data_IF_782965522155
#
_entry.id   IF_782965522155
#
_cell.length_a   1.000
_cell.length_b   1.000
_cell.length_c   1.000
_cell.angle_alpha   90.00
_cell.angle_beta   90.00
_cell.angle_gamma   90.00
#
_symmetry.space_group_name_H-M   'P 1'
#
loop_
_entity.id
_entity.type
_entity.pdbx_description
1 polymer ?
#
# COMPACT_ATOMS: atom_id res chain seq x y z
N UNK A 1 -8.97 19.45 7.51
CA UNK A 1 -8.45 18.71 8.86
C UNK A 1 -9.03 17.13 9.26
N UNK A 2 -8.29 16.71 9.82
CA UNK A 2 -9.47 15.39 10.26
C UNK A 2 -8.47 14.75 11.57
N UNK A 3 -8.64 14.74 12.49
CA UNK A 3 -8.24 13.82 13.70
C UNK A 3 -7.99 12.38 14.11
N UNK A 4 -6.62 12.39 14.57
CA UNK A 4 -6.09 11.09 14.50
C UNK A 4 -5.74 11.08 16.01
N UNK A 5 -5.73 10.57 16.76
CA UNK A 5 -4.83 9.91 17.96
C UNK A 5 -2.88 9.72 17.72
N UNK A 6 -2.17 9.60 18.62
CA UNK A 6 -0.83 9.72 18.07
C UNK A 6 -0.35 8.06 18.16
N UNK A 7 0.31 7.77 17.07
CA UNK A 7 0.62 6.87 16.50
C UNK A 7 2.23 6.49 16.06
N UNK A 8 3.16 5.93 15.78
CA UNK A 8 3.81 5.63 14.50
C UNK A 8 3.48 5.60 13.37
N UNK A 9 3.28 6.88 12.65
CA UNK A 9 3.08 7.09 11.32
C UNK A 9 1.78 7.96 11.46
N UNK A 10 1.06 8.44 11.89
CA UNK A 10 -0.48 8.44 12.11
C UNK A 10 -1.32 7.23 11.47
N UNK A 11 -2.35 8.23 10.72
CA UNK A 11 -2.56 7.44 9.79
C UNK A 11 -2.38 7.35 8.36
N UNK A 12 -2.43 8.32 7.71
CA UNK A 12 -2.24 8.34 6.52
C UNK A 12 -0.71 7.58 6.28
N UNK A 13 0.19 7.86 6.60
CA UNK A 13 1.60 7.68 6.46
C UNK A 13 1.83 5.96 6.62
N UNK A 14 0.64 5.58 7.62
CA UNK A 14 0.55 3.81 7.92
C UNK A 14 0.07 3.84 6.66
N UNK A 15 -1.21 4.06 6.11
CA UNK A 15 -1.64 3.32 5.41
C UNK A 15 -1.09 2.99 4.09
N UNK A 16 -0.07 4.28 3.14
CA UNK A 16 0.59 4.35 2.17
C UNK A 16 1.64 3.70 1.94
N UNK A 17 2.26 3.43 3.29
CA UNK A 17 3.79 2.73 3.51
C UNK A 17 3.55 1.36 3.04
N UNK A 18 2.45 0.59 3.76
CA UNK A 18 2.13 -0.38 3.24
C UNK A 18 1.83 -1.05 1.75
N UNK A 19 1.09 -0.09 0.78
CA UNK A 19 0.72 -0.04 -0.50
C UNK A 19 2.28 -0.07 -0.96
N UNK A 20 2.81 0.88 -1.33
CA UNK A 20 4.51 1.28 -1.80
C UNK A 20 5.17 0.05 -1.28
N UNK A 21 5.41 -0.84 -0.19
CA UNK A 21 5.93 -1.83 0.07
C UNK A 21 5.63 -2.90 -0.75
N UNK A 22 4.38 -3.14 -0.78
CA UNK A 22 3.71 -4.21 -1.27
C UNK A 22 3.97 -4.22 -3.22
N UNK A 23 4.15 -2.90 -3.84
CA UNK A 23 4.55 -2.59 -4.93
C UNK A 23 5.90 -2.95 -5.23
N UNK A 24 6.70 -3.06 -4.49
CA UNK A 24 8.06 -3.31 -4.47
C UNK A 24 8.02 -4.66 -4.09
N UNK A 25 7.76 -5.43 -3.16
CA UNK A 25 7.53 -6.80 -2.59
C UNK A 25 7.10 -7.37 -4.66
N UNK A 26 6.15 -6.82 -4.72
CA UNK A 26 5.75 -7.67 -5.88
C UNK A 26 6.70 -7.79 -7.25
N UNK A 27 7.39 -6.77 -6.97
CA UNK A 27 8.84 -6.43 -8.22
C UNK A 27 10.34 -8.01 -7.61
N UNK A 28 9.67 -7.71 -6.23
CA UNK A 28 11.20 -8.30 -5.98
C UNK A 28 10.96 -10.25 -6.36
N UNK A 29 9.57 -10.43 -6.01
CA UNK A 29 9.00 -11.59 -6.58
C UNK A 29 8.56 -11.85 -8.16
N UNK A 30 9.40 -11.36 -8.93
CA UNK A 30 9.22 -10.81 -10.42
C UNK A 30 8.09 -11.02 -11.54
N UNK A 31 7.02 -10.15 -10.18
CA UNK A 31 5.82 -9.69 -10.84
C UNK A 31 6.22 -8.45 -12.17
N UNK A 32 5.90 -8.58 -13.41
CA UNK A 32 5.75 -7.80 -14.26
C UNK A 32 5.91 -6.26 -14.11
N UNK A 33 6.69 -5.26 -13.82
CA UNK A 33 6.71 -3.86 -12.95
C UNK A 33 5.78 -2.96 -13.67
N UNK A 34 5.26 -3.25 -15.19
CA UNK A 34 4.13 -2.77 -15.70
C UNK A 34 2.88 -3.27 -15.41
N UNK A 35 2.97 -4.48 -15.08
CA UNK A 35 1.62 -4.62 -14.57
C UNK A 35 1.12 -3.92 -13.65
N UNK A 36 2.03 -4.38 -12.39
CA UNK A 36 2.10 -3.51 -10.52
C UNK A 36 1.66 -2.03 -11.11
N UNK A 37 2.18 -1.28 -12.28
CA UNK A 37 1.81 0.30 -12.13
C UNK A 37 0.46 0.11 -12.69
N UNK A 38 0.51 -0.18 -13.82
CA UNK A 38 -0.96 -0.29 -14.16
C UNK A 38 -2.00 -0.69 -13.68
N UNK A 39 -2.34 -1.69 -13.01
CA UNK A 39 -2.86 -2.38 -11.64
C UNK A 39 -3.43 -1.34 -11.21
N UNK A 40 -2.52 -0.51 -10.55
CA UNK A 40 -3.06 0.19 -9.72
C UNK A 40 -4.02 1.66 -10.52
N UNK A 41 -2.97 2.13 -11.60
CA UNK A 41 -3.81 2.95 -12.59
C UNK A 41 -5.57 2.86 -12.68
N UNK A 42 -6.22 1.49 -12.73
CA UNK A 42 -6.75 0.79 -13.13
C UNK A 42 -7.92 0.72 -12.26
N UNK A 43 -7.34 0.49 -11.00
CA UNK A 43 -7.82 0.77 -9.84
C UNK A 43 -8.10 2.25 -9.72
N UNK A 44 -7.62 3.15 -9.96
CA UNK A 44 -8.34 4.29 -10.11
C UNK A 44 -6.76 5.52 -8.87
N UNK A 45 -5.58 4.87 -8.59
CA UNK A 45 -4.75 5.03 -7.98
C UNK A 45 -3.96 6.17 -9.00
N UNK A 46 -3.75 7.47 -8.53
CA UNK A 46 -3.30 8.95 -8.91
C UNK A 46 -1.67 8.71 -9.73
N UNK A 47 -1.16 7.52 -8.40
CA UNK A 47 0.32 6.96 -8.79
C UNK A 47 0.34 5.49 -8.56
N UNK A 48 1.32 4.62 -9.68
CA UNK A 48 1.51 3.24 -9.09
C UNK A 48 2.54 3.62 -8.46
N UNK A 49 2.90 2.10 -7.40
CA UNK A 49 3.56 2.34 -6.33
C UNK A 49 5.09 2.47 -6.11
N UNK A 50 5.56 2.19 -7.41
CA UNK A 50 7.17 2.06 -7.72
C UNK A 50 7.64 3.92 -7.98
N UNK A 51 6.30 4.57 -8.96
CA UNK A 51 6.23 5.58 -8.90
C UNK A 51 6.60 6.54 -8.00
N UNK A 52 5.52 6.36 -6.74
CA UNK A 52 5.32 6.80 -5.86
C UNK A 52 6.38 6.68 -4.68
N UNK A 53 7.22 5.69 -4.91
CA UNK A 53 8.76 5.55 -4.10
C UNK A 53 9.34 6.53 -5.03
N UNK A 54 9.57 6.46 -6.08
CA UNK A 54 10.38 7.70 -6.79
C UNK A 54 10.00 8.84 -6.41
N UNK A 55 8.70 9.64 -5.93
CA UNK A 55 8.06 10.63 -6.06
C UNK A 55 8.69 11.29 -4.27
N UNK A 56 8.76 10.18 -3.76
CA UNK A 56 8.64 10.34 -1.76
C UNK A 56 10.75 10.32 -1.62
N UNK A 57 11.38 8.99 -1.98
CA UNK A 57 12.43 9.14 -1.59
C UNK A 57 13.07 7.98 -1.71
N UNK A 58 13.77 7.12 -2.78
CA UNK A 58 14.66 6.01 -2.01
C UNK A 58 15.66 5.91 -0.94
N UNK A 59 16.34 7.25 -0.54
CA UNK A 59 17.05 7.14 0.38
C UNK A 59 16.41 7.61 1.38
N UNK A 60 15.04 8.15 1.50
CA UNK A 60 14.46 8.68 2.81
C UNK A 60 14.38 6.99 3.05
N UNK A 61 13.80 5.55 2.11
CA UNK A 61 13.35 4.36 2.51
C UNK A 61 14.55 3.55 2.82
N UNK A 62 15.72 3.96 2.68
CA UNK A 62 17.33 3.59 2.98
C UNK A 62 17.52 3.75 4.13
N UNK A 63 17.42 5.45 4.57
CA UNK A 63 17.67 5.25 6.26
C UNK A 63 16.80 5.05 6.89
N UNK A 64 15.46 5.18 6.67
CA UNK A 64 14.45 4.54 7.67
C UNK A 64 14.56 2.80 7.80
N UNK A 65 15.14 1.75 6.93
CA UNK A 65 14.82 1.21 6.72
C UNK A 65 16.57 0.21 8.29
N UNK A 66 17.77 1.23 7.67
CA UNK A 66 18.88 1.19 8.49
C UNK A 66 19.02 1.61 9.78
N UNK A 67 18.26 2.72 10.00
CA UNK A 67 17.54 2.81 11.69
C UNK A 67 16.89 2.02 12.17
N UNK A 68 15.99 1.18 11.42
CA UNK A 68 15.33 0.37 12.60
C UNK A 68 16.21 -1.02 12.27
N UNK A 69 16.92 -1.26 11.37
CA UNK A 69 17.50 -2.75 11.18
C UNK A 69 18.24 -2.42 12.71
N UNK A 70 19.28 -1.41 12.59
CA UNK A 70 19.49 -0.91 13.94
C UNK A 70 19.41 -0.74 15.25
N UNK A 71 18.06 -0.38 15.14
CA UNK A 71 17.08 -0.37 16.86
C UNK A 71 16.76 -1.66 17.17
N UNK A 72 16.09 -2.37 15.90
CA UNK A 72 15.32 -3.70 16.31
C UNK A 72 16.35 -4.89 16.13
N UNK A 73 18.03 -4.92 15.96
CA UNK A 73 18.74 -6.04 15.39
C UNK A 73 18.11 -7.34 15.01
N UNK A 74 18.20 -8.00 15.44
CA UNK A 74 17.57 -9.59 14.76
C UNK A 74 16.08 -9.95 14.82
N UNK A 75 15.39 -8.55 15.71
CA UNK A 75 13.90 -8.66 15.22
C UNK A 75 13.80 -7.85 14.07
N UNK A 76 14.55 -7.52 13.50
CA UNK A 76 14.07 -6.15 12.04
C UNK A 76 13.16 -7.47 11.16
N UNK A 77 12.14 -7.40 10.64
CA UNK A 77 11.25 -8.56 9.66
C UNK A 77 12.54 -8.38 8.26
N UNK A 78 12.97 -8.82 7.45
CA UNK A 78 13.64 -9.04 6.37
C UNK A 78 12.52 -9.08 5.29
N UNK A 79 12.03 -7.76 4.81
CA UNK A 79 11.52 -7.30 3.73
C UNK A 79 12.11 -7.26 2.31
N UNK A 80 11.96 -8.12 1.13
CA UNK A 80 12.65 -8.78 -0.32
C UNK A 80 12.11 -6.49 -0.36
N UNK A 81 11.14 -5.85 -0.31
CA UNK A 81 11.31 -4.24 -0.82
C UNK A 81 12.29 -3.61 -0.19
N UNK A 82 12.93 -4.27 1.21
CA UNK A 82 14.45 -3.99 1.76
C UNK A 82 15.13 -3.81 0.40
N UNK A 83 15.51 -5.06 0.36
CA UNK A 83 16.50 -5.61 -1.07
C UNK A 83 16.82 -4.79 -1.78
N UNK A 84 15.88 -4.46 -2.86
CA UNK A 84 15.34 -3.58 -3.94
C UNK A 84 15.26 -2.39 -3.72
N UNK A 85 15.21 -1.55 -2.63
CA UNK A 85 15.68 -0.53 -2.29
C UNK A 85 17.04 -0.04 -2.11
N UNK A 86 17.49 -1.02 -1.34
CA UNK A 86 18.98 -0.91 -0.90
C UNK A 86 19.71 -1.14 -2.44
N UNK A 87 19.26 -1.56 -3.29
CA UNK A 87 20.11 -2.23 -4.65
C UNK A 87 20.25 -1.19 -5.08
N UNK A 88 18.64 -0.28 -5.83
CA UNK A 88 18.74 0.85 -6.18
C UNK A 88 19.58 2.01 -5.65
N UNK A 89 19.74 2.04 -4.46
CA UNK A 89 20.48 3.04 -3.75
C UNK A 89 22.05 2.72 -3.91
N UNK A 90 22.38 1.71 -4.06
CA UNK A 90 23.72 0.90 -4.21
C UNK A 90 23.94 1.41 -5.89
N UNK A 91 22.89 1.61 -7.05
CA UNK A 91 23.46 2.04 -8.19
C UNK A 91 22.96 3.54 -8.23
N UNK A 92 22.92 3.82 -7.05
CA UNK A 92 22.33 5.80 -7.49
C UNK A 92 21.50 6.36 -7.88
N UNK A 93 20.13 5.19 -7.92
CA UNK A 93 19.03 5.72 -8.46
C UNK A 93 18.19 5.89 -6.75
N UNK A 94 18.07 7.06 -6.69
CA UNK A 94 17.33 7.80 -5.09
C UNK A 94 16.30 8.43 -5.20
N UNK A 95 15.29 8.14 -6.71
CA UNK A 95 14.29 8.71 -6.88
C UNK A 95 14.68 9.69 -7.96
N UNK A 96 12.91 10.55 -8.44
CA UNK A 96 13.19 11.74 -9.22
C UNK A 96 13.90 12.82 -8.36
N UNK A 97 14.19 13.54 -7.94
CA UNK A 97 15.03 14.44 -7.38
C UNK A 97 16.42 14.07 -7.62
N UNK A 98 16.97 12.70 -8.07
CA UNK A 98 18.39 12.53 -8.09
C UNK A 98 18.13 12.12 -10.03
N UNK A 99 17.23 12.25 -10.16
CA UNK A 99 16.86 11.93 -12.26
C UNK A 99 16.80 10.74 -12.09
N UNK A 100 16.92 9.35 -11.52
CA UNK A 100 16.74 8.05 -11.50
C UNK A 100 16.35 7.30 -10.47
N UNK A 101 15.26 6.25 -10.41
CA UNK A 101 14.60 5.53 -9.56
C UNK A 101 14.17 4.03 -10.37
N UNK A 102 12.90 3.58 -9.78
CA UNK A 102 12.44 2.50 -10.96
C UNK A 102 11.82 3.11 -11.87
N UNK A 103 11.72 4.48 -12.31
CA UNK A 103 11.52 5.00 -13.86
C UNK A 103 12.60 6.09 -14.38
N UNK A 104 12.78 6.04 -14.92
CA UNK A 104 14.01 6.82 -16.24
C UNK A 104 13.54 8.27 -16.22
N UNK A 105 14.39 9.22 -16.33
CA UNK A 105 14.07 10.90 -16.05
C UNK A 105 14.92 11.35 -17.07
N UNK A 106 14.05 12.40 -17.93
CA UNK A 106 15.08 12.80 -18.44
C UNK A 106 16.06 14.28 -17.60
N UNK A 107 16.85 14.66 -18.52
CA UNK A 107 17.56 16.26 -17.53
C UNK A 107 16.75 17.22 -17.20
N UNK A 108 15.49 16.94 -17.89
CA UNK A 108 14.52 18.16 -16.98
C UNK A 108 13.53 17.77 -15.76
N UNK A 109 13.92 16.13 -15.67
CA UNK A 109 13.18 15.73 -14.81
C UNK A 109 11.79 14.94 -15.18
N UNK A 110 10.95 14.86 -16.14
CA UNK A 110 10.19 14.23 -16.85
C UNK A 110 10.46 13.10 -17.17
N UNK A 111 9.44 12.07 -16.45
CA UNK A 111 9.76 10.49 -16.65
C UNK A 111 9.49 10.25 -17.79
N UNK A 112 10.51 9.29 -18.07
CA UNK A 112 10.61 8.70 -19.72
C UNK A 112 9.79 7.12 -20.20
N UNK A 113 9.61 6.75 -18.80
CA UNK A 113 9.37 5.38 -18.27
C UNK A 113 9.72 4.37 -17.52
N UNK A 114 9.39 3.07 -16.88
CA UNK A 114 9.90 2.29 -16.75
C UNK A 114 11.58 1.86 -16.58
N UNK A 115 12.51 2.14 -15.78
CA UNK A 115 14.03 1.78 -16.10
C UNK A 115 13.84 0.13 -16.87
N UNK A 116 14.79 0.58 -18.23
CA UNK A 116 14.72 -1.08 -18.61
C UNK A 116 15.68 -1.74 -17.90
N UNK A 117 16.45 -1.53 -17.55
CA UNK A 117 17.33 -2.30 -16.75
C UNK A 117 16.35 -3.14 -14.96
N UNK A 118 15.40 -2.55 -14.81
CA UNK A 118 14.62 -3.42 -13.99
C UNK A 118 14.41 -4.87 -14.01
N UNK A 119 14.24 -4.87 -15.77
CA UNK A 119 13.66 -6.66 -15.82
C UNK A 119 15.10 -7.33 -15.79
N UNK A 120 16.48 -6.63 -15.58
CA UNK A 120 17.38 -7.17 -15.91
C UNK A 120 17.88 -7.91 -14.35
N UNK A 121 17.76 -6.84 -13.04
CA UNK A 121 17.66 -6.65 -12.00
C UNK A 121 16.89 -7.90 -11.26
N UNK A 122 15.56 -7.64 -12.08
CA UNK A 122 14.27 -8.30 -11.01
C UNK A 122 13.50 -8.73 -12.31
N UNK A 123 14.17 -10.05 -12.99
CA UNK A 123 13.92 -10.41 -14.02
C UNK A 123 11.64 -11.34 -14.07
N UNK A 124 10.84 -10.86 -14.69
CA UNK A 124 9.69 -11.29 -14.39
C UNK A 124 9.69 -12.82 -14.56
N UNK A 125 9.00 -13.33 -13.35
CA UNK A 125 8.78 -14.64 -13.53
C UNK A 125 7.66 -15.53 -14.81
N UNK A 126 8.14 -16.32 -15.52
CA UNK A 126 7.07 -16.47 -16.75
C UNK A 126 5.45 -16.84 -16.30
N UNK A 127 5.60 -17.44 -14.63
CA UNK A 127 3.50 -17.14 -14.15
C UNK A 127 3.29 -16.02 -14.09
N UNK A 128 3.02 -15.11 -14.66
CA UNK A 128 2.01 -13.54 -14.17
C UNK A 128 1.25 -13.95 -13.15
N UNK A 129 0.70 -13.37 -12.32
CA UNK A 129 -0.20 -13.27 -11.52
C UNK A 129 -1.59 -12.75 -12.52
N UNK A 130 -2.58 -12.86 -12.33
CA UNK A 130 -3.88 -11.80 -12.87
C UNK A 130 -3.69 -10.99 -12.62
N UNK A 131 -4.52 -9.78 -13.38
CA UNK A 131 -4.68 -8.53 -12.98
C UNK A 131 -5.41 -7.99 -11.51
N UNK A 132 -6.34 -8.63 -11.20
CA UNK A 132 -7.57 -8.69 -9.98
C UNK A 132 -6.35 -9.26 -9.19
N UNK A 133 -5.60 -10.26 -9.17
CA UNK A 133 -5.03 -10.47 -8.19
C UNK A 133 -3.99 -9.68 -7.58
N UNK A 134 -2.80 -8.58 -8.15
CA UNK A 134 -2.40 -7.51 -8.21
C UNK A 134 -3.04 -6.38 -7.82
N UNK A 135 -4.43 -6.00 -8.28
CA UNK A 135 -5.11 -5.16 -7.75
C UNK A 135 -5.78 -5.57 -6.24
N UNK A 136 -6.12 -6.81 -6.12
CA UNK A 136 -6.49 -7.32 -4.62
C UNK A 136 -5.29 -6.95 -3.63
N UNK A 137 -3.86 -7.40 -3.99
CA UNK A 137 -3.01 -6.98 -3.02
C UNK A 137 -2.49 -5.40 -2.97
N UNK A 138 -2.69 -4.72 -3.67
CA UNK A 138 -2.62 -3.31 -3.72
C UNK A 138 -3.79 -2.37 -3.53
N UNK A 139 -4.80 -2.99 -2.97
CA UNK A 139 -6.01 -2.28 -2.88
C UNK A 139 -6.39 -2.77 -1.09
N UNK A 140 -6.56 -3.81 -0.82
CA UNK A 140 -6.37 -4.63 0.55
C UNK A 140 -5.64 -4.21 1.48
N UNK A 141 -3.96 -4.40 0.70
CA UNK A 141 -2.99 -4.36 2.37
C UNK A 141 -2.62 -2.94 2.86
N UNK A 142 -3.93 -1.95 1.97
CA UNK A 142 -3.51 -0.10 2.69
C UNK A 142 -5.24 -0.24 3.58
N UNK A 143 -6.24 -1.01 2.79
CA UNK A 143 -7.66 -1.35 3.42
C UNK A 143 -7.65 -1.44 4.51
N UNK A 144 -6.71 -3.16 4.64
CA UNK A 144 -6.75 -3.57 6.09
C UNK A 144 -5.91 -2.82 6.89
N UNK A 145 -4.80 -1.60 6.58
CA UNK A 145 -4.60 -1.07 7.69
C UNK A 145 -5.49 0.25 8.13
N UNK A 146 -6.07 0.75 7.36
CA UNK A 146 -6.95 1.72 7.72
C UNK A 146 -8.25 0.86 8.53
N UNK A 147 -8.37 -0.67 8.43
CA UNK A 147 -9.11 -1.04 9.70
C UNK A 147 -8.75 -1.26 10.67
N UNK A 148 -6.98 -1.45 11.17
CA UNK A 148 -6.50 -1.75 12.00
C UNK A 148 -5.86 -0.14 12.65
N UNK A 149 -5.69 0.72 12.06
CA UNK A 149 -5.85 1.88 12.38
C UNK A 149 -7.42 2.54 13.15
N UNK A 150 -8.29 1.81 12.81
CA UNK A 150 -10.11 1.89 13.64
C UNK A 150 -10.11 1.03 14.89
N UNK A 151 -9.50 -0.23 14.52
CA UNK A 151 -9.17 -0.89 15.95
C UNK A 151 -8.31 -0.92 17.07
N UNK A 152 -7.25 -0.04 16.76
CA UNK A 152 -6.63 0.68 17.78
C UNK A 152 -6.66 2.05 18.44
N UNK A 153 -8.05 2.50 17.96
CA UNK A 153 -8.68 3.80 18.52
C UNK A 153 -7.38 5.09 17.79
N UNK A 154 -6.30 4.92 16.47
CA UNK A 154 -5.36 5.91 15.81
C UNK A 154 -6.63 6.57 14.86
N UNK A 155 -7.60 6.20 14.28
CA UNK A 155 -9.01 6.57 13.91
C UNK A 155 -9.92 6.25 14.60
N UNK A 156 -10.65 7.63 14.46
CA UNK A 156 -11.47 7.53 15.51
C UNK A 156 -12.96 7.84 14.93
N UNK A 157 -13.06 8.65 13.39
CA UNK A 157 -14.19 8.54 12.52
C UNK A 157 -13.82 7.73 11.33
N UNK A 158 -14.79 7.23 10.62
CA UNK A 158 -14.30 6.14 9.77
C UNK A 158 -14.78 7.40 8.41
N UNK A 159 -15.54 8.31 8.56
CA UNK A 159 -15.76 9.55 7.93
C UNK A 159 -14.29 10.61 7.30
N UNK A 160 -13.77 10.71 8.13
CA UNK A 160 -12.56 11.38 8.67
C UNK A 160 -11.51 10.74 7.96
N UNK A 161 -11.41 9.41 8.13
CA UNK A 161 -10.62 8.53 7.69
C UNK A 161 -10.57 8.01 6.05
N UNK A 162 -11.79 8.39 5.25
CA UNK A 162 -12.48 8.48 4.24
C UNK A 162 -12.22 9.56 3.19
N UNK A 163 -12.46 10.41 4.17
CA UNK A 163 -11.79 11.46 2.98
C UNK A 163 -10.40 11.62 3.08
N UNK A 164 -9.56 11.60 4.20
CA UNK A 164 -8.21 11.60 4.64
C UNK A 164 -7.30 10.64 3.39
N UNK A 165 -8.21 9.30 2.96
CA UNK A 165 -7.38 8.71 2.66
C UNK A 165 -7.54 9.37 0.90
N UNK A 166 -8.53 9.73 0.46
CA UNK A 166 -9.05 10.28 -0.66
C UNK A 166 -7.81 11.47 -1.11
N UNK A 167 -8.06 12.34 -0.05
CA UNK A 167 -7.35 13.93 -0.22
C UNK A 167 -5.84 13.90 0.17
N UNK A 168 -5.32 12.68 1.48
CA UNK A 168 -4.26 13.02 1.72
C UNK A 168 -3.24 12.00 0.94
N UNK A 169 -3.95 10.68 0.61
CA UNK A 169 -2.90 9.63 -0.67
C UNK A 169 -3.57 9.62 -1.61
N UNK A 170 -4.57 9.63 -2.45
CA UNK A 170 -5.43 9.26 -3.26
C UNK A 170 -6.16 8.02 -3.50
N UNK A 171 -6.32 7.17 -2.20
CA UNK A 171 -7.13 6.54 -2.41
C UNK A 171 -8.30 6.23 -3.27
N UNK A 172 -8.14 5.28 -4.12
CA UNK A 172 -9.43 4.89 -5.35
C UNK A 172 -10.28 5.78 -5.57
N UNK A 173 -10.22 7.38 -5.64
CA UNK A 173 -11.23 8.46 -5.45
C UNK A 173 -12.80 7.84 -6.01
N UNK A 174 -12.82 7.24 -6.89
CA UNK A 174 -14.76 7.17 -7.30
C UNK A 174 -14.93 6.05 -5.92
N UNK A 175 -13.76 4.95 -5.42
CA UNK A 175 -14.72 4.41 -4.24
C UNK A 175 -14.93 5.19 -2.72
N UNK A 176 -14.88 6.15 -2.70
CA UNK A 176 -14.91 6.71 -1.48
C UNK A 176 -14.47 6.36 -0.46
N UNK A 177 -13.42 6.07 -0.71
CA UNK A 177 -12.35 5.35 0.66
C UNK A 177 -12.35 4.32 1.05
N UNK A 178 -11.34 4.08 1.80
CA UNK A 178 -10.99 2.47 2.11
C UNK A 178 -12.30 2.03 2.95
N UNK A 179 -13.16 2.31 3.71
CA UNK A 179 -14.26 2.09 4.34
C UNK A 179 -15.40 2.23 3.56
N UNK A 180 -15.76 3.04 2.46
CA UNK A 180 -16.79 3.20 1.78
C UNK A 180 -16.16 2.02 0.73
N UNK A 181 -15.15 1.72 0.05
CA UNK A 181 -15.08 0.68 -0.28
C UNK A 181 -15.13 -1.08 -0.19
N UNK A 182 -14.62 -0.83 0.83
CA UNK A 182 -15.43 -2.34 2.08
C UNK A 182 -16.87 -2.47 2.02
N UNK A 183 -17.52 -1.54 1.79
CA UNK A 183 -19.18 -1.41 2.03
C UNK A 183 -19.27 -1.97 0.60
N UNK A 184 -18.82 -1.23 -0.67
CA UNK A 184 -19.25 -1.75 -1.19
C UNK A 184 -18.74 -2.92 -1.69
N UNK A 185 -17.50 -3.43 -2.19
CA UNK A 185 -17.38 -4.88 -1.94
C UNK A 185 -17.77 -6.32 -0.74
N UNK A 186 -18.45 -5.51 0.08
CA UNK A 186 -18.99 -6.09 1.53
C UNK A 186 -17.71 -7.33 2.06
N UNK A 187 -18.12 -6.86 3.69
CA UNK A 187 -17.27 -7.46 4.48
C UNK A 187 -16.87 -9.42 4.14
N UNK A 188 -18.07 -9.68 3.85
CA UNK A 188 -17.44 -11.11 3.48
C UNK A 188 -16.75 -11.26 2.63
N UNK A 189 -17.01 -11.16 1.50
CA UNK A 189 -16.17 -10.81 -0.07
C UNK A 189 -15.04 -10.14 0.30
N UNK A 190 -14.47 -9.33 1.65
CA UNK A 190 -12.95 -8.55 1.96
C UNK A 190 -12.39 -9.61 2.50
N UNK A 191 -12.83 -10.40 3.32
CA UNK A 191 -12.35 -11.83 4.33
C UNK A 191 -12.08 -12.51 3.69
N UNK A 192 -13.02 -13.32 2.69
CA UNK A 192 -12.53 -14.47 1.28
C UNK A 192 -11.07 -14.11 0.26
N UNK A 193 -11.12 -12.69 -0.14
CA UNK A 193 -10.20 -12.21 -0.44
C UNK A 193 -8.90 -12.29 0.14
N UNK A 194 -9.09 -11.58 1.58
CA UNK A 194 -7.43 -11.25 2.32
C UNK A 194 -7.50 -13.07 2.37
N UNK A 195 -8.01 -14.09 2.79
CA UNK A 195 -7.36 -14.87 3.18
C UNK A 195 -7.36 -16.07 2.36
N UNK A 196 -7.40 -15.71 0.96
CA UNK A 196 -6.87 -16.22 -0.18
C UNK A 196 -5.19 -15.51 -0.09
N UNK A 197 -5.34 -14.38 -0.28
CA UNK A 197 -3.62 -13.19 -0.14
C UNK A 197 -3.15 -13.42 1.00
N UNK A 198 -3.77 -13.90 2.46
CA UNK A 198 -2.69 -14.32 3.57
C UNK A 198 -2.00 -15.92 3.24
N UNK A 199 -2.93 -16.86 2.61
CA UNK A 199 -2.31 -18.20 2.01
C UNK A 199 -1.36 -18.33 1.19
N UNK A 200 -1.67 -16.95 0.04
CA UNK A 200 -0.22 -17.16 -1.10
C UNK A 200 0.72 -16.16 -1.03
N UNK A 201 0.61 -14.81 -0.38
CA UNK A 201 1.03 -14.08 -0.03
C UNK A 201 1.66 -13.96 1.45
N UNK A 202 1.73 -14.17 2.68
CA UNK A 202 1.67 -14.12 3.41
C UNK A 202 0.82 -13.51 4.42
N UNK A 203 1.34 -13.41 6.07
CA UNK A 203 0.71 -13.09 7.02
C UNK A 203 -0.06 -11.65 6.77
N UNK A 204 0.53 -10.91 6.53
CA UNK A 204 0.33 -8.65 6.49
C UNK A 204 -0.87 -8.89 5.46
N UNK A 205 -1.78 -9.45 5.08
CA UNK A 205 -3.26 -9.89 4.43
C UNK A 205 -4.20 -10.71 5.26
N UNK A 206 -3.45 -11.16 6.37
CA UNK A 206 -4.70 -11.43 7.38
C UNK A 206 -6.04 -10.27 7.45
N UNK A 207 -7.01 -10.77 7.65
CA UNK A 207 -8.00 -9.54 7.92
C UNK A 207 -8.11 -9.39 9.34
N UNK A 208 -8.28 -7.93 9.84
CA UNK A 208 -8.07 -7.46 10.92
C UNK A 208 -9.33 -8.08 12.12
N UNK A 209 -9.55 -8.70 13.42
CA UNK A 209 -10.88 -8.69 13.50
C UNK A 209 -12.10 -8.05 13.72
N UNK A 210 -12.21 -7.23 13.67
CA UNK A 210 -13.28 -6.35 13.14
C UNK A 210 -14.06 -6.58 12.12
N UNK A 211 -12.94 -6.56 11.33
CA UNK A 211 -13.41 -7.07 9.63
C UNK A 211 -14.03 -8.66 9.58
N UNK A 212 -13.38 -9.28 10.46
CA UNK A 212 -13.84 -10.65 10.37
C UNK A 212 -15.18 -11.05 11.29
N UNK A 213 -15.13 -10.36 12.59
CA UNK A 213 -16.47 -9.52 13.29
C UNK A 213 -17.78 -9.13 12.39
N UNK A 214 -17.50 -8.14 11.81
CA UNK A 214 -18.43 -7.35 10.82
C UNK A 214 -19.07 -8.15 9.99
N UNK A 215 -18.24 -9.34 9.12
CA UNK A 215 -18.36 -10.16 7.81
C UNK A 215 -19.00 -11.22 8.51
N UNK A 216 -18.92 -11.83 9.96
CA UNK A 216 -19.88 -12.43 10.51
C UNK A 216 -21.09 -12.34 10.78
N UNK A 217 -21.07 -10.68 11.00
CA UNK A 217 -22.59 -9.98 11.39
C UNK A 217 -23.19 -9.62 10.26
N UNK A 218 -22.43 -9.70 9.34
CA UNK A 218 -23.60 -9.10 8.07
C UNK A 218 -23.17 -8.06 7.99
N UNK A 219 -22.67 -7.07 8.47
CA UNK A 219 -22.67 -5.76 9.44
C UNK A 219 -21.46 -4.46 7.98
N UNK A 220 -22.04 -3.36 7.64
CA UNK A 220 -21.12 -2.95 7.24
C UNK A 220 -20.39 -1.42 7.76
N UNK A 221 -19.16 -0.70 7.48
CA UNK A 221 -18.54 -0.02 8.08
C UNK A 221 -19.60 1.66 8.82
N UNK A 222 -20.22 2.08 7.40
CA UNK A 222 -21.54 2.78 7.66
C UNK A 222 -22.87 2.52 7.74
N UNK A 223 -22.44 1.13 8.38
CA UNK A 223 -24.20 1.51 8.79
C UNK A 223 -23.78 0.96 10.04
N UNK A 224 -22.71 0.02 10.82
CA UNK A 224 -22.08 0.31 12.15
C UNK A 224 -21.54 1.20 13.19
N UNK A 225 -20.59 2.14 11.91
CA UNK A 225 -20.34 3.25 12.73
C UNK A 225 -21.20 4.83 12.21
N UNK A 226 -22.41 4.53 12.09
CA UNK A 226 -23.22 5.66 12.23
C UNK A 226 -23.43 6.44 12.74
N UNK A 227 -23.59 7.85 12.60
CA UNK A 227 -23.72 8.91 13.94
C UNK A 227 -25.06 8.29 14.69
N UNK A 228 -24.95 8.41 15.91
CA UNK A 228 -25.99 8.52 16.64
C UNK A 228 -27.05 9.38 15.65
N UNK A 229 -28.28 9.54 16.10
CA UNK A 229 -29.42 10.68 15.27
C UNK A 229 -29.05 11.90 16.40
N UNK A 230 -28.80 13.22 15.85
CA UNK A 230 -28.45 14.15 16.41
C UNK A 230 -29.67 14.48 17.10
N UNK A 231 -30.55 14.57 18.88
CA UNK A 231 -30.91 14.37 19.29
C UNK A 231 -31.62 15.97 19.70
#
# INVERSE_FOLDING_TARGET
PIVVNDARFFYANRCIIPYINEGVRMLAEGVEPALIENAARQLGFPLGPLQLVDETSIDLGVKIAKATRAAMGDAYPESPADGVLFKLAELGRLGRKAGAGFYAYDEKGKREGLWPELRDLWPPRPDQPALTEVQHRLAMIQTLEAVRALEQGVLTDIREGDVGAILGWGFMPWSGGPFSWLDMLGAARAVEICDGLAAADGPRFEPPALLREMAAGGETFYGRFRPAEAA
#
